data_IF_705802878277
#
_entry.id   IF_705802878277
#
_cell.length_a   1.000
_cell.length_b   1.000
_cell.length_c   1.000
_cell.angle_alpha   90.00
_cell.angle_beta   90.00
_cell.angle_gamma   90.00
#
_symmetry.space_group_name_H-M   'P 1'
#
loop_
_entity.id
_entity.type
_entity.pdbx_description
1 polymer ?
#
# COMPACT_ATOMS: atom_id res chain seq x y z
N UNK A 1 -24.82 18.06 32.66
CA UNK A 1 -24.43 18.02 31.57
C UNK A 1 -23.09 17.71 31.70
N UNK A 2 -22.58 16.65 30.89
CA UNK A 2 -21.38 15.69 30.81
C UNK A 2 -20.74 17.09 30.04
N UNK A 3 -19.31 17.24 30.30
CA UNK A 3 -18.27 18.04 29.44
C UNK A 3 -18.55 17.96 27.79
N UNK A 4 -18.46 18.76 26.94
CA UNK A 4 -17.92 18.11 25.15
C UNK A 4 -16.57 17.89 25.43
N UNK A 5 -15.51 17.24 25.33
CA UNK A 5 -14.56 16.70 24.99
C UNK A 5 -14.13 17.56 23.60
N UNK A 6 -13.04 18.59 23.59
CA UNK A 6 -12.69 19.21 22.08
C UNK A 6 -12.35 17.87 21.08
N UNK A 7 -12.03 17.73 20.06
CA UNK A 7 -11.86 16.40 19.39
C UNK A 7 -10.60 16.69 19.80
N UNK A 8 -10.11 15.50 20.20
CA UNK A 8 -8.36 15.12 20.36
C UNK A 8 -8.24 14.78 19.17
N UNK A 9 -6.76 15.49 18.49
CA UNK A 9 -5.85 15.12 17.72
C UNK A 9 -5.69 15.67 16.62
N UNK A 10 -5.51 16.49 16.14
CA UNK A 10 -5.34 17.23 15.02
C UNK A 10 -3.93 16.54 14.08
N UNK A 11 -4.05 15.50 13.47
CA UNK A 11 -2.84 15.05 12.90
C UNK A 11 -2.23 15.87 11.45
N UNK A 12 -0.91 16.39 12.23
CA UNK A 12 0.32 16.84 12.28
C UNK A 12 0.89 16.83 11.26
N UNK A 13 1.04 17.59 9.89
CA UNK A 13 1.99 17.04 8.95
C UNK A 13 2.85 18.17 8.57
N UNK A 14 4.03 18.28 8.05
CA UNK A 14 4.71 18.96 8.34
C UNK A 14 4.45 20.22 7.29
N UNK A 15 5.44 21.14 6.48
CA UNK A 15 5.06 22.26 5.75
C UNK A 15 5.27 21.56 4.44
N UNK A 16 4.84 22.15 3.39
CA UNK A 16 4.91 22.12 1.78
C UNK A 16 6.58 22.04 1.34
N UNK A 17 7.06 23.33 2.38
CA UNK A 17 8.60 23.48 2.26
C UNK A 17 9.48 22.78 2.63
N UNK A 18 9.30 21.63 3.59
CA UNK A 18 9.69 20.21 4.25
C UNK A 18 10.01 19.14 2.95
N UNK A 19 8.57 19.01 2.07
CA UNK A 19 8.34 18.44 1.68
C UNK A 19 10.03 18.38 0.49
N UNK A 20 10.76 16.97 -0.26
CA UNK A 20 11.39 17.24 -1.08
C UNK A 20 10.88 17.78 -2.44
N UNK A 21 11.58 18.56 -3.14
CA UNK A 21 11.14 19.16 -4.45
C UNK A 21 10.17 18.13 -5.43
N UNK A 22 11.24 16.79 -5.61
CA UNK A 22 10.69 15.79 -6.58
C UNK A 22 9.51 15.55 -6.43
N UNK A 23 8.89 14.96 -4.78
CA UNK A 23 7.49 15.11 -4.38
C UNK A 23 6.72 15.50 -4.49
N UNK A 24 7.18 17.08 -4.16
CA UNK A 24 6.01 18.29 -4.85
C UNK A 24 5.88 18.14 -6.32
N UNK A 25 7.00 18.10 -6.96
CA UNK A 25 6.43 17.91 -8.57
C UNK A 25 5.77 16.56 -8.77
N UNK A 26 6.23 15.49 -8.60
CA UNK A 26 5.33 14.06 -8.22
C UNK A 26 3.67 14.77 -8.02
N UNK A 27 3.32 14.94 -6.84
CA UNK A 27 2.11 15.35 -6.22
C UNK A 27 1.46 16.60 -7.89
N UNK A 28 2.23 17.23 -7.59
CA UNK A 28 1.64 18.42 -8.94
C UNK A 28 0.94 17.55 -10.48
N UNK A 29 1.93 16.60 -10.87
CA UNK A 29 2.37 16.00 -11.99
C UNK A 29 1.28 14.85 -12.14
N UNK A 30 0.84 13.96 -10.44
CA UNK A 30 -0.01 12.93 -11.20
C UNK A 30 -1.36 13.47 -10.34
N UNK A 31 -1.35 14.09 -8.97
CA UNK A 31 -2.90 14.79 -8.82
C UNK A 31 -3.13 15.78 -8.64
N UNK A 32 -2.36 16.75 -9.84
CA UNK A 32 -3.09 18.15 -10.36
C UNK A 32 -3.67 18.81 -9.23
N UNK A 33 -2.99 18.70 -7.65
CA UNK A 33 -3.24 19.46 -6.67
C UNK A 33 -1.53 20.59 -6.02
N UNK A 34 -1.77 21.54 -5.15
CA UNK A 34 -0.32 21.88 -4.75
C UNK A 34 -0.05 20.84 -3.50
N UNK A 35 1.11 20.68 -3.10
CA UNK A 35 2.22 20.00 -2.11
C UNK A 35 1.52 20.45 -0.96
N UNK A 36 1.23 21.20 -0.49
CA UNK A 36 0.24 21.76 0.52
C UNK A 36 -1.38 21.23 0.96
N UNK A 37 -1.49 21.18 -0.34
CA UNK A 37 -3.18 20.32 -0.46
C UNK A 37 -3.02 18.73 -0.06
N UNK A 38 -1.89 18.29 -0.66
CA UNK A 38 -1.84 17.15 -0.78
C UNK A 38 -1.48 16.54 0.95
N UNK A 39 -0.83 17.41 2.01
CA UNK A 39 -0.33 17.34 3.46
C UNK A 39 -1.58 17.72 4.13
N UNK A 40 -2.42 18.53 3.63
CA UNK A 40 -3.68 18.82 4.40
C UNK A 40 -4.55 18.04 4.15
N UNK A 41 -5.01 16.71 2.89
CA UNK A 41 -5.89 16.11 2.75
C UNK A 41 -5.13 14.38 3.13
N UNK A 42 -4.31 14.81 3.05
CA UNK A 42 -3.50 13.34 4.09
C UNK A 42 -3.84 13.43 6.06
N UNK A 43 -3.89 14.62 6.26
CA UNK A 43 -3.78 14.99 7.75
C UNK A 43 -5.30 14.47 7.74
N UNK A 44 -6.51 15.51 6.82
CA UNK A 44 -7.72 15.23 7.13
C UNK A 44 -8.33 14.09 7.08
N UNK A 45 -7.56 12.91 6.23
CA UNK A 45 -7.78 11.69 5.97
C UNK A 45 -7.90 10.99 7.56
N UNK A 46 -6.60 11.04 8.17
CA UNK A 46 -6.24 10.45 9.81
C UNK A 46 -7.19 10.95 10.24
N UNK A 47 -7.73 12.28 10.41
CA UNK A 47 -8.80 12.83 11.35
C UNK A 47 -10.38 11.74 10.82
N UNK A 48 -10.17 12.06 9.58
CA UNK A 48 -11.91 11.02 9.63
C UNK A 48 -11.13 9.93 9.76
N UNK A 49 -10.51 9.05 9.46
CA UNK A 49 -10.33 7.60 10.19
C UNK A 49 -10.44 7.51 11.18
N UNK A 50 -9.86 8.21 12.21
CA UNK A 50 -10.18 8.30 13.64
C UNK A 50 -11.59 8.77 14.05
N UNK A 51 -12.04 9.58 13.65
CA UNK A 51 -13.49 10.19 13.57
C UNK A 51 -14.20 8.75 13.29
N UNK A 52 -14.29 8.26 12.10
CA UNK A 52 -14.97 7.19 11.32
C UNK A 52 -15.15 5.91 12.62
N UNK A 53 -13.87 5.83 12.94
CA UNK A 53 -13.53 4.04 13.61
C UNK A 53 -14.63 4.31 14.95
N UNK A 54 -14.36 5.38 15.64
CA UNK A 54 -15.02 6.11 16.76
C UNK A 54 -16.63 6.15 16.72
N UNK A 55 -16.92 6.70 15.79
CA UNK A 55 -18.49 6.22 15.46
C UNK A 55 -19.06 5.55 15.10
N UNK A 56 -18.41 4.49 14.34
CA UNK A 56 -18.87 3.47 14.42
C UNK A 56 -18.79 2.48 14.82
N UNK A 57 -18.19 2.46 16.14
CA UNK A 57 -17.96 1.86 17.08
C UNK A 57 -19.24 2.13 18.04
N UNK A 58 -19.55 3.62 18.30
CA UNK A 58 -20.60 3.97 19.32
C UNK A 58 -21.93 3.38 18.15
N UNK A 59 -22.13 3.46 16.77
CA UNK A 59 -23.36 3.59 16.29
C UNK A 59 -23.47 2.27 15.51
N UNK A 60 -23.15 1.68 15.16
CA UNK A 60 -22.26 0.81 14.30
C UNK A 60 -23.66 0.39 13.21
N UNK A 61 -25.09 0.31 13.23
CA UNK A 61 -26.25 0.37 12.43
C UNK A 61 -26.41 1.75 11.71
N UNK A 62 -26.08 2.95 12.43
CA UNK A 62 -26.03 4.03 11.71
C UNK A 62 -24.62 4.64 10.51
N UNK A 63 -23.45 3.81 10.63
CA UNK A 63 -22.32 4.16 10.06
C UNK A 63 -22.60 3.37 8.41
N UNK A 64 -22.04 4.26 7.72
CA UNK A 64 -22.15 3.47 6.20
C UNK A 64 -20.98 3.94 5.29
N UNK A 65 -20.48 4.33 5.96
CA UNK A 65 -18.81 4.78 5.20
C UNK A 65 -18.13 6.15 5.43
N UNK A 66 -17.18 6.36 5.07
CA UNK A 66 -16.44 7.59 5.18
C UNK A 66 -15.17 7.64 4.00
N UNK A 67 -14.85 9.05 3.30
CA UNK A 67 -14.28 9.12 1.90
C UNK A 67 -14.08 10.91 2.33
N UNK A 68 -12.53 10.81 1.56
CA UNK A 68 -11.98 12.45 0.99
C UNK A 68 -13.27 12.66 -0.04
N UNK A 69 -13.57 13.65 -0.29
CA UNK A 69 -13.97 13.99 -1.24
C UNK A 69 -13.53 14.78 -2.81
N UNK A 70 -13.44 14.37 -4.21
CA UNK A 70 -12.26 15.31 -4.97
C UNK A 70 -12.42 16.52 -4.54
N UNK A 71 -13.22 17.66 -3.84
CA UNK A 71 -12.93 18.79 -3.26
C UNK A 71 -12.14 18.43 -2.33
N UNK A 72 -11.96 17.66 -1.56
CA UNK A 72 -10.98 17.54 -0.40
C UNK A 72 -11.87 17.32 1.18
N UNK A 73 -13.37 17.48 0.80
CA UNK A 73 -14.28 17.47 2.33
C UNK A 73 -13.88 16.50 2.62
N UNK A 74 -13.79 15.99 4.08
CA UNK A 74 -14.10 14.76 4.97
C UNK A 74 -15.63 14.40 5.12
N UNK A 75 -16.00 13.21 4.79
CA UNK A 75 -17.76 12.89 4.27
C UNK A 75 -17.65 11.74 4.64
N UNK A 76 -18.71 11.70 5.86
CA UNK A 76 -18.97 10.31 6.44
C UNK A 76 -20.47 10.11 6.27
N UNK A 77 -20.81 8.95 5.44
CA UNK A 77 -22.01 8.19 5.10
C UNK A 77 -23.09 7.60 6.14
N UNK A 78 -24.19 7.79 6.38
CA UNK A 78 -24.97 7.24 7.39
C UNK A 78 -26.22 6.59 7.21
N UNK A 79 -26.82 6.25 7.77
CA UNK A 79 -28.44 5.52 7.81
C UNK A 79 -29.83 6.39 8.16
N UNK A 80 -29.34 7.28 9.02
CA UNK A 80 -30.25 7.70 9.79
C UNK A 80 -29.71 9.31 9.55
N UNK A 81 -31.10 10.18 9.50
CA UNK A 81 -30.93 11.60 9.64
C UNK A 81 -30.63 12.11 11.07
N UNK A 82 -30.85 11.51 11.84
CA UNK A 82 -30.47 11.51 13.56
C UNK A 82 -28.78 11.60 13.74
N UNK A 83 -28.21 10.88 12.98
CA UNK A 83 -26.69 10.33 12.88
C UNK A 83 -26.28 11.61 11.84
N UNK A 84 -26.67 11.61 10.60
CA UNK A 84 -26.54 12.73 9.96
C UNK A 84 -26.10 14.33 10.90
N UNK A 85 -27.24 14.47 11.29
CA UNK A 85 -26.86 16.03 12.32
C UNK A 85 -26.13 15.56 13.24
N UNK A 86 -25.72 14.71 13.71
CA UNK A 86 -24.64 14.34 14.80
C UNK A 86 -23.24 14.58 14.24
N UNK A 87 -23.38 13.86 12.95
CA UNK A 87 -21.82 14.33 12.25
C UNK A 87 -21.65 15.96 11.66
N UNK A 88 -22.54 16.19 11.33
CA UNK A 88 -22.57 17.16 11.06
C UNK A 88 -21.83 18.57 11.53
N UNK A 89 -22.45 17.86 13.04
CA UNK A 89 -22.59 18.96 14.12
C UNK A 89 -20.99 19.00 14.43
N UNK A 90 -20.25 17.74 14.51
CA UNK A 90 -18.94 17.18 14.72
C UNK A 90 -17.91 17.69 13.29
N UNK A 91 -18.30 18.67 12.50
CA UNK A 91 -17.67 19.35 11.49
C UNK A 91 -17.30 18.51 10.14
N UNK A 92 -17.57 17.48 9.87
CA UNK A 92 -17.71 16.36 8.80
C UNK A 92 -18.92 16.63 7.98
N UNK A 93 -18.85 16.36 6.51
CA UNK A 93 -19.98 16.50 5.57
C UNK A 93 -20.52 15.37 5.98
N UNK A 94 -22.01 15.17 5.42
CA UNK A 94 -22.66 13.49 5.81
C UNK A 94 -23.75 13.29 4.52
N UNK A 95 -23.48 11.93 4.21
CA UNK A 95 -24.54 11.68 2.71
C UNK A 95 -25.00 10.73 3.65
N UNK A 96 -26.59 10.32 3.62
CA UNK A 96 -27.62 9.50 3.49
C UNK A 96 -27.43 8.32 2.44
N UNK A 97 -27.41 7.10 3.25
CA UNK A 97 -27.30 5.71 1.99
C UNK A 97 -28.10 4.55 2.83
N UNK A 98 -28.42 3.96 2.45
CA UNK A 98 -29.63 2.67 2.41
C UNK A 98 -29.05 1.78 3.23
N UNK A 99 -27.86 1.31 3.47
CA UNK A 99 -27.36 0.21 3.77
C UNK A 99 -26.11 0.53 4.73
N UNK A 100 -25.84 0.18 6.29
CA UNK A 100 -24.80 0.33 6.96
C UNK A 100 -23.48 -0.44 6.43
N UNK A 101 -22.62 -0.04 6.61
CA UNK A 101 -20.71 -0.78 6.65
C UNK A 101 -20.94 -2.01 6.65
N UNK A 102 -21.80 -2.24 7.87
CA UNK A 102 -21.22 -3.65 8.79
C UNK A 102 -22.62 -4.56 7.94
N UNK A 103 -23.15 -3.86 6.81
CA UNK A 103 -24.65 -5.15 6.27
C UNK A 103 -23.90 -4.93 5.19
N UNK A 104 -22.69 -3.80 4.14
CA UNK A 104 -21.87 -3.98 3.26
C UNK A 104 -21.20 -5.15 3.84
N UNK A 105 -20.35 -5.47 4.55
CA UNK A 105 -19.14 -5.85 4.94
C UNK A 105 -19.84 -7.35 5.21
N UNK A 106 -20.58 -7.70 5.89
CA UNK A 106 -21.61 -9.02 5.53
C UNK A 106 -22.07 -9.36 3.90
N UNK A 107 -22.33 -8.61 3.45
CA UNK A 107 -23.29 -9.23 2.38
C UNK A 107 -21.69 -9.20 1.48
N UNK A 108 -20.63 -8.51 1.05
CA UNK A 108 -19.29 -8.82 0.92
C UNK A 108 -18.96 -10.28 1.74
N UNK A 109 -19.04 -10.33 2.67
CA UNK A 109 -18.84 -11.78 3.38
C UNK A 109 -19.31 -13.39 2.65
N UNK A 110 -20.73 -13.08 2.34
CA UNK A 110 -21.53 -13.70 1.87
C UNK A 110 -21.39 -13.90 0.58
N UNK A 111 -21.15 -13.24 -0.35
CA UNK A 111 -20.53 -13.20 -1.34
C UNK A 111 -19.14 -13.98 -1.74
N UNK A 112 -18.04 -13.10 -1.06
CA UNK A 112 -17.15 -14.04 -1.15
C UNK A 112 -16.59 -15.98 -0.66
N UNK A 113 -17.57 -16.26 -0.08
CA UNK A 113 -17.96 -17.52 0.57
C UNK A 113 -18.75 -18.07 -0.75
N UNK A 114 -19.84 -17.46 -1.61
CA UNK A 114 -20.38 -17.91 -2.42
C UNK A 114 -19.19 -18.43 -3.67
N UNK A 115 -18.49 -17.00 -3.89
CA UNK A 115 -17.15 -17.29 -5.01
C UNK A 115 -16.66 -18.24 -4.49
N UNK A 116 -15.96 -18.80 -3.57
CA UNK A 116 -15.04 -19.40 -2.99
C UNK A 116 -15.76 -21.34 -3.57
N UNK A 117 -17.33 -21.00 -4.02
CA UNK A 117 -17.66 -22.69 -4.10
C UNK A 117 -17.86 -22.68 -5.18
N UNK A 118 -17.81 -21.46 -6.62
CA UNK A 118 -17.89 -21.88 -7.54
C UNK A 118 -16.64 -22.79 -7.96
N UNK A 119 -16.82 -23.76 -9.39
CA UNK A 119 -16.11 -23.95 -9.90
C UNK A 119 -15.12 -23.32 -10.66
N UNK A 120 -13.57 -23.80 -10.44
CA UNK A 120 -12.40 -22.70 -10.88
C UNK A 120 -12.57 -22.02 -12.10
N UNK A 121 -13.59 -22.90 -12.90
CA UNK A 121 -13.69 -22.09 -14.51
C UNK A 121 -14.65 -20.93 -14.38
N UNK A 122 -15.26 -20.61 -13.28
CA UNK A 122 -16.24 -19.54 -12.93
C UNK A 122 -15.81 -18.65 -12.39
N UNK A 123 -14.70 -19.26 -10.67
CA UNK A 123 -14.16 -18.28 -9.91
C UNK A 123 -13.01 -17.55 -10.56
N UNK A 124 -11.82 -17.85 -11.29
CA UNK A 124 -10.95 -17.12 -12.27
C UNK A 124 -11.55 -15.96 -13.16
N UNK A 125 -12.71 -15.99 -13.13
CA UNK A 125 -13.54 -15.43 -14.22
C UNK A 125 -13.71 -14.21 -13.03
N UNK A 126 -13.44 -13.87 -11.60
CA UNK A 126 -13.70 -13.04 -10.59
C UNK A 126 -12.65 -12.55 -10.40
N UNK A 127 -12.04 -11.29 -10.31
CA UNK A 127 -10.57 -10.80 -9.86
C UNK A 127 -10.41 -10.45 -8.93
N UNK A 128 -11.92 -9.58 -8.30
CA UNK A 128 -11.62 -8.69 -6.86
C UNK A 128 -13.44 -8.67 -6.25
N UNK A 129 -13.23 -8.72 -5.22
CA UNK A 129 -14.57 -7.84 -4.39
C UNK A 129 -14.29 -6.61 -3.63
N UNK A 130 -14.84 -6.01 -3.62
CA UNK A 130 -14.51 -4.92 -2.61
C UNK A 130 -16.06 -3.92 -2.10
N UNK A 131 -15.41 -2.81 -1.54
CA UNK A 131 -16.95 -2.27 -1.33
C UNK A 131 -17.16 -0.83 -1.55
N UNK A 132 -18.13 -0.27 -2.21
CA UNK A 132 -17.90 0.86 -2.56
C UNK A 132 -19.29 1.60 -1.58
N UNK A 133 -18.54 2.61 -0.99
CA UNK A 133 -19.19 3.28 0.02
C UNK A 133 -19.67 4.33 -0.49
N UNK A 134 -19.01 4.74 -1.25
CA UNK A 134 -19.81 6.44 -2.57
C UNK A 134 -21.08 6.04 -3.07
N UNK A 135 -20.88 4.71 -3.69
CA UNK A 135 -22.63 4.03 -4.55
C UNK A 135 -23.21 3.57 -3.28
N UNK A 136 -22.49 2.82 -1.97
CA UNK A 136 -23.49 1.97 -1.08
C UNK A 136 -23.57 0.85 -1.68
N UNK A 137 -22.76 -0.34 -2.59
CA UNK A 137 -22.98 -1.19 -2.79
C UNK A 137 -21.60 -2.53 -2.91
N UNK A 138 -21.83 -3.03 -2.83
CA UNK A 138 -20.69 -4.22 -3.12
C UNK A 138 -20.26 -4.33 -4.54
N UNK A 139 -19.47 -4.67 -4.90
CA UNK A 139 -18.85 -4.59 -6.32
C UNK A 139 -18.04 -5.49 -6.29
N UNK A 140 -18.76 -6.56 -7.64
CA UNK A 140 -17.88 -7.63 -8.17
C UNK A 140 -17.21 -7.21 -9.54
N UNK A 141 -15.71 -7.62 -9.06
CA UNK A 141 -14.84 -7.51 -10.38
C UNK A 141 -14.90 -8.37 -11.55
N UNK A 142 -15.69 -8.36 -12.32
CA UNK A 142 -15.62 -9.49 -13.15
C UNK A 142 -14.69 -9.32 -14.70
N UNK A 143 -14.01 -10.47 -15.18
CA UNK A 143 -12.74 -9.85 -16.18
C UNK A 143 -13.45 -9.48 -17.25
N UNK A 144 -14.46 -9.04 -17.58
CA UNK A 144 -14.62 -8.99 -18.98
C UNK A 144 -16.00 -7.82 -19.01
N UNK A 145 -15.93 -7.24 -17.71
CA UNK A 145 -17.11 -5.91 -17.39
C UNK A 145 -16.32 -4.40 -17.61
N UNK A 146 -16.78 -3.39 -18.16
CA UNK A 146 -16.50 -2.37 -17.95
C UNK A 146 -15.98 -1.72 -16.74
N UNK A 147 -16.86 -2.17 -15.91
CA UNK A 147 -16.52 -1.45 -14.31
C UNK A 147 -15.70 -2.77 -13.71
N UNK A 148 -15.86 -3.99 -13.91
CA UNK A 148 -15.46 -4.39 -13.63
C UNK A 148 -14.00 -4.93 -14.72
N UNK A 149 -13.13 -3.94 -14.78
CA UNK A 149 -12.36 -3.40 -15.63
C UNK A 149 -10.96 -2.98 -15.03
N UNK A 150 -11.64 -1.99 -13.91
CA UNK A 150 -10.81 -0.82 -13.33
C UNK A 150 -10.43 -1.86 -11.71
N UNK A 151 -11.33 -2.50 -11.22
CA UNK A 151 -10.80 -3.42 -10.37
C UNK A 151 -10.42 -5.04 -10.45
N UNK A 152 -9.67 -5.01 -12.19
CA UNK A 152 -9.38 -5.97 -12.30
C UNK A 152 -8.12 -5.68 -11.90
N UNK A 153 -7.50 -6.58 -11.03
CA UNK A 153 -6.32 -6.73 -10.41
C UNK A 153 -6.14 -7.78 -11.11
N UNK A 154 -5.72 -8.78 -12.00
CA UNK A 154 -4.82 -9.67 -12.12
C UNK A 154 -3.08 -9.28 -12.05
N UNK A 155 -3.37 -9.68 -10.56
CA UNK A 155 -2.17 -9.04 -10.05
C UNK A 155 -1.14 -9.91 -9.89
N UNK A 156 -0.17 -9.88 -11.55
CA UNK A 156 0.72 -10.57 -12.23
C UNK A 156 2.06 -10.34 -11.17
N UNK A 157 2.96 -11.33 -10.90
CA UNK A 157 4.21 -10.86 -10.58
C UNK A 157 5.18 -11.21 -11.48
N UNK A 158 5.50 -10.74 -12.50
CA UNK A 158 5.82 -11.05 -13.33
C UNK A 158 7.10 -11.10 -13.49
N UNK A 159 7.43 -11.99 -14.13
CA UNK A 159 8.98 -12.76 -14.14
C UNK A 159 10.02 -11.50 -14.62
N UNK A 160 10.82 -10.83 -13.81
CA UNK A 160 11.74 -9.71 -13.93
C UNK A 160 12.66 -10.82 -14.70
N UNK A 161 13.07 -10.71 -16.12
CA UNK A 161 14.58 -9.97 -16.33
C UNK A 161 15.28 -8.96 -15.89
N UNK A 162 16.39 -9.41 -15.38
CA UNK A 162 17.22 -8.82 -14.73
C UNK A 162 17.63 -7.61 -16.23
N UNK A 163 17.02 -6.08 -15.88
CA UNK A 163 17.60 -5.38 -16.60
C UNK A 163 18.07 -4.13 -15.45
N UNK A 164 19.55 -4.07 -15.13
CA UNK A 164 20.53 -3.60 -14.65
C UNK A 164 20.54 -2.25 -15.92
N UNK A 165 19.66 -1.55 -15.82
CA UNK A 165 19.80 -0.04 -16.67
C UNK A 165 21.06 0.32 -16.24
N UNK A 166 21.99 0.84 -17.40
CA UNK A 166 22.50 1.94 -16.90
C UNK A 166 22.23 3.31 -16.46
N UNK A 167 22.56 3.80 -15.40
CA UNK A 167 22.64 4.90 -15.15
C UNK A 167 21.28 6.34 -15.24
N UNK A 168 20.35 5.70 -13.66
CA UNK A 168 19.55 7.35 -13.69
C UNK A 168 20.19 8.08 -13.01
N UNK A 169 19.88 9.23 -12.43
CA UNK A 169 20.61 10.55 -11.63
C UNK A 169 21.06 9.50 -10.71
N UNK A 170 22.32 9.83 -10.18
CA UNK A 170 22.70 8.94 -9.18
C UNK A 170 21.95 10.00 -8.10
N UNK A 171 20.97 8.86 -6.90
CA UNK A 171 20.39 9.84 -6.53
C UNK A 171 21.55 10.45 -5.18
N UNK A 172 20.22 11.51 -4.95
CA UNK A 172 21.12 12.44 -3.76
C UNK A 172 21.82 12.21 -3.00
N UNK A 173 20.66 11.18 -1.77
CA UNK A 173 21.34 10.62 -1.28
C UNK A 173 21.86 8.81 -1.55
N UNK A 174 22.83 8.01 -1.65
CA UNK A 174 23.46 7.07 -1.91
C UNK A 174 22.86 5.80 -1.07
N UNK A 175 22.50 6.24 0.21
CA UNK A 175 22.62 5.54 1.05
C UNK A 175 20.83 4.21 0.98
N UNK A 176 21.15 3.20 1.12
CA UNK A 176 19.49 2.61 0.98
C UNK A 176 19.00 2.87 2.04
N UNK A 177 17.33 2.98 1.80
CA UNK A 177 16.63 3.23 2.23
C UNK A 177 15.17 2.40 2.13
N UNK A 178 14.03 2.96 2.25
CA UNK A 178 12.74 2.66 1.89
C UNK A 178 12.22 2.71 0.66
N UNK A 179 11.74 1.94 -0.18
CA UNK A 179 11.19 2.23 -1.63
C UNK A 179 12.51 1.53 -2.40
N UNK A 180 13.79 1.72 -2.24
CA UNK A 180 15.37 1.05 -2.82
C UNK A 180 14.74 -0.54 -3.44
N UNK A 181 15.62 -0.59 -4.39
CA UNK A 181 15.45 -2.50 -4.33
C UNK A 181 16.61 -3.39 -3.42
N UNK A 182 16.20 -4.54 -2.78
CA UNK A 182 16.89 -5.47 -2.58
C UNK A 182 16.70 -6.48 -3.59
N UNK A 183 17.54 -7.80 -3.46
CA UNK A 183 17.34 -8.68 -4.19
C UNK A 183 17.39 -9.92 -3.16
N UNK A 184 16.76 -11.38 -3.46
CA UNK A 184 16.85 -12.32 -2.65
C UNK A 184 16.72 -13.75 -3.74
N UNK A 185 17.04 -14.64 -2.55
CA UNK A 185 17.63 -16.02 -3.19
C UNK A 185 16.94 -17.13 -2.22
N UNK A 186 16.80 -18.55 -3.10
CA UNK A 186 16.63 -19.38 -1.94
C UNK A 186 17.76 -20.19 -1.37
N UNK A 187 19.03 -19.93 -1.64
CA UNK A 187 20.05 -20.37 -1.30
C UNK A 187 21.57 -19.16 -1.52
N UNK A 188 22.75 -19.26 -0.85
CA UNK A 188 23.66 -18.25 -1.39
C UNK A 188 23.53 -17.55 -3.03
N UNK A 189 23.73 -16.26 -2.46
CA UNK A 189 23.76 -15.66 -4.44
C UNK A 189 24.66 -16.11 -4.94
N UNK A 190 25.89 -16.25 -4.77
CA UNK A 190 27.10 -17.18 -5.49
C UNK A 190 26.78 -18.22 -6.33
N UNK A 191 25.70 -19.20 -5.21
CA UNK A 191 25.62 -20.49 -5.91
C UNK A 191 24.34 -20.34 -7.10
N UNK A 192 23.17 -19.19 -6.46
CA UNK A 192 22.08 -19.24 -7.67
C UNK A 192 22.04 -18.85 -9.25
N UNK A 193 21.72 -19.26 -9.98
CA UNK A 193 21.99 -18.81 -11.47
C UNK A 193 20.78 -17.07 -11.45
N UNK A 194 21.49 -16.20 -11.99
CA UNK A 194 21.23 -15.20 -12.18
C UNK A 194 19.13 -14.66 -12.48
N UNK A 195 18.71 -16.37 -13.24
CA UNK A 195 17.33 -16.01 -13.60
C UNK A 195 16.20 -16.20 -12.63
N UNK A 196 17.23 -16.76 -10.86
CA UNK A 196 16.55 -17.64 -10.14
C UNK A 196 16.48 -16.28 -8.86
N UNK A 197 17.05 -15.21 -9.38
CA UNK A 197 17.24 -13.70 -8.18
C UNK A 197 15.78 -13.08 -8.36
N UNK A 198 15.21 -13.01 -7.69
CA UNK A 198 14.16 -12.38 -7.15
C UNK A 198 14.45 -10.74 -6.88
N UNK A 199 13.56 -10.01 -7.50
CA UNK A 199 14.19 -8.15 -7.33
C UNK A 199 12.77 -8.04 -6.77
N UNK A 200 12.83 -7.13 -5.01
CA UNK A 200 11.59 -6.22 -4.94
C UNK A 200 12.51 -5.29 -4.57
N UNK A 201 11.21 -4.03 -3.53
CA UNK A 201 11.66 -2.84 -2.88
C UNK A 201 11.47 -2.77 -1.72
N UNK A 202 12.29 -1.99 -0.76
CA UNK A 202 12.14 -2.15 0.58
C UNK A 202 10.77 -1.48 0.79
N UNK A 203 10.01 -1.59 1.69
CA UNK A 203 9.19 -0.91 2.57
C UNK A 203 9.78 0.00 3.36
N UNK A 204 9.00 -0.04 4.63
CA UNK A 204 9.63 0.60 5.85
C UNK A 204 10.65 -0.09 6.81
N UNK A 205 12.04 0.81 6.77
CA UNK A 205 12.46 0.56 8.35
C UNK A 205 11.85 0.60 9.54
N UNK A 206 11.85 -0.39 10.15
CA UNK A 206 11.25 -0.60 11.34
C UNK A 206 12.15 -1.43 12.75
N UNK A 207 11.62 -1.46 13.54
CA UNK A 207 11.73 -2.40 14.90
C UNK A 207 11.10 -3.51 15.01
N UNK A 208 11.72 -4.59 15.55
CA UNK A 208 10.67 -5.74 16.10
C UNK A 208 10.68 -5.26 17.45
N UNK A 209 9.55 -6.30 17.98
CA UNK A 209 9.50 -6.38 19.48
C UNK A 209 10.38 -6.45 20.34
N UNK A 210 11.48 -6.49 20.26
CA UNK A 210 12.76 -6.72 21.09
C UNK A 210 14.02 -5.33 20.52
N UNK A 211 13.18 -4.38 19.98
CA UNK A 211 13.86 -3.79 18.80
C UNK A 211 15.28 -3.76 18.23
N UNK A 212 15.13 -4.59 17.55
CA UNK A 212 16.32 -5.45 16.71
C UNK A 212 15.75 -4.26 15.26
N UNK A 213 16.36 -4.12 14.69
CA UNK A 213 16.32 -3.37 13.04
C UNK A 213 15.90 -4.55 11.86
N UNK A 214 14.71 -4.52 11.40
CA UNK A 214 13.92 -4.87 10.68
C UNK A 214 13.43 -4.06 9.58
N UNK A 215 13.35 -4.22 8.06
CA UNK A 215 12.75 -3.56 7.37
C UNK A 215 10.98 -5.00 6.53
N UNK A 216 10.13 -3.99 6.91
CA UNK A 216 8.92 -4.44 6.47
C UNK A 216 8.45 -4.37 4.54
N UNK A 217 8.34 -5.87 3.92
CA UNK A 217 7.94 -5.48 2.80
C UNK A 217 6.97 -6.57 2.66
N UNK A 218 6.75 -6.88 1.11
CA UNK A 218 5.40 -8.08 0.78
C UNK A 218 6.14 -9.49 0.91
N UNK A 219 5.19 -9.96 1.14
CA UNK A 219 5.37 -11.70 1.44
C UNK A 219 6.14 -12.38 0.66
N UNK A 220 5.25 -12.05 -0.81
CA UNK A 220 5.57 -13.07 -1.76
C UNK A 220 6.95 -12.84 -2.27
N UNK A 221 7.48 -12.11 -1.74
CA UNK A 221 9.14 -11.43 -1.79
C UNK A 221 9.98 -12.83 -1.23
N UNK A 222 9.54 -13.13 -0.15
CA UNK A 222 9.96 -13.92 0.03
C UNK A 222 10.19 -15.56 -0.43
N UNK A 223 11.09 -16.08 -0.62
CA UNK A 223 11.20 -17.08 -1.66
C UNK A 223 10.37 -18.68 -1.50
N UNK A 224 10.32 -17.94 0.13
CA UNK A 224 9.92 -19.58 1.04
C UNK A 224 8.42 -18.86 1.15
N UNK A 225 7.72 -18.12 0.23
CA UNK A 225 6.66 -17.65 0.62
C UNK A 225 5.24 -18.56 1.00
N UNK A 226 5.29 -19.96 0.42
CA UNK A 226 4.62 -20.51 0.67
C UNK A 226 4.23 -21.50 1.98
N UNK A 227 5.54 -21.08 2.68
CA UNK A 227 5.19 -21.84 4.19
C UNK A 227 5.01 -20.61 5.14
N UNK A 228 5.83 -19.34 4.78
CA UNK A 228 6.57 -18.05 5.31
C UNK A 228 7.29 -17.97 6.47
N UNK A 229 8.45 -19.48 5.93
CA UNK A 229 9.43 -19.58 6.65
C UNK A 229 10.39 -18.26 6.23
N UNK A 230 11.56 -17.85 7.13
CA UNK A 230 12.39 -17.16 7.83
C UNK A 230 14.20 -18.27 6.68
N UNK A 231 14.27 -17.82 6.88
CA UNK A 231 16.37 -17.36 6.32
C UNK A 231 16.89 -17.68 5.06
N UNK A 232 15.56 -17.14 4.41
CA UNK A 232 16.19 -16.94 2.63
C UNK A 232 16.98 -15.41 2.76
N UNK A 233 18.11 -15.63 2.37
CA UNK A 233 19.08 -14.35 2.54
C UNK A 233 18.74 -12.84 1.48
N UNK A 234 18.90 -11.79 1.97
CA UNK A 234 18.39 -10.20 1.40
C UNK A 234 19.48 -9.31 1.17
N UNK A 235 20.10 -8.89 -0.23
CA UNK A 235 21.22 -8.54 -0.56
C UNK A 235 20.76 -6.85 -1.16
N UNK A 236 21.41 -5.95 -0.71
CA UNK A 236 21.76 -4.98 -1.85
C UNK A 236 22.38 -5.28 -3.09
N UNK A 237 21.44 -5.21 -3.73
CA UNK A 237 22.47 -5.48 -5.58
C UNK A 237 23.46 -5.26 -5.65
N UNK A 238 24.51 -5.35 -6.10
CA UNK A 238 25.74 -5.17 -6.99
C UNK A 238 25.62 -4.53 -8.64
N UNK A 239 25.54 -3.62 -9.22
CA UNK A 239 25.12 -3.37 -10.62
C UNK A 239 26.12 -3.89 -11.38
N UNK A 240 27.56 -4.00 -10.81
CA UNK A 240 29.03 -4.57 -11.74
C UNK A 240 28.57 -6.06 -11.84
N UNK A 241 28.49 -6.46 -10.41
CA UNK A 241 28.33 -7.36 -10.59
C UNK A 241 27.44 -8.25 -9.16
N UNK A 242 26.30 -9.02 -10.08
CA UNK A 242 24.91 -9.15 -9.26
C UNK A 242 25.45 -10.51 -7.84
N UNK A 243 26.28 -11.32 -8.71
CA UNK A 243 26.75 -12.20 -7.67
C UNK A 243 27.51 -11.57 -6.25
N UNK A 244 28.45 -10.34 -6.22
CA UNK A 244 29.08 -9.67 -5.70
C UNK A 244 28.30 -8.75 -4.73
N UNK A 245 26.88 -9.21 -4.62
CA UNK A 245 25.60 -8.09 -3.58
C UNK A 245 26.09 -8.30 -2.26
N UNK A 246 25.63 -7.41 -1.71
CA UNK A 246 25.97 -6.82 -0.61
C UNK A 246 25.00 -7.59 0.07
N UNK A 247 25.21 -8.66 1.26
CA UNK A 247 24.06 -8.92 2.28
C UNK A 247 23.73 -8.05 3.52
N UNK A 248 22.86 -7.73 3.87
CA UNK A 248 22.19 -6.74 4.42
C UNK A 248 20.97 -7.61 5.31
N UNK A 249 20.54 -8.67 5.16
CA UNK A 249 19.95 -9.54 6.14
C UNK A 249 19.34 -10.61 5.85
N UNK A 250 17.88 -11.16 6.34
CA UNK A 250 17.21 -12.83 6.12
C UNK A 250 15.76 -12.05 6.22
N UNK A 251 15.26 -12.40 5.75
CA UNK A 251 13.64 -12.99 6.19
C UNK A 251 13.65 -13.39 7.62
N UNK A 252 12.46 -13.44 8.30
CA UNK A 252 12.27 -13.39 9.86
C UNK A 252 11.27 -14.47 9.46
N UNK A 253 10.18 -13.65 8.88
CA UNK A 253 8.92 -14.74 8.38
C UNK A 253 7.85 -13.78 7.56
N UNK A 254 7.10 -14.57 7.05
CA UNK A 254 6.36 -13.80 6.18
C UNK A 254 4.88 -14.85 5.66
N UNK A 255 3.70 -13.65 5.20
CA UNK A 255 2.25 -14.22 5.27
C UNK A 255 2.37 -14.07 3.55
N UNK A 256 1.54 -14.55 3.20
CA UNK A 256 1.02 -15.23 1.62
C UNK A 256 -0.18 -15.47 1.51
N UNK A 257 -1.18 -14.16 1.71
CA UNK A 257 -2.74 -14.81 1.71
C UNK A 257 -3.33 -15.80 2.48
N UNK A 258 -2.30 -15.93 3.87
CA UNK A 258 -2.34 -16.77 4.83
C UNK A 258 -2.60 -16.21 6.02
N UNK A 259 -3.57 -16.93 6.85
CA UNK A 259 -4.10 -16.24 8.17
C UNK A 259 -5.07 -15.26 8.50
N UNK A 260 -4.78 -13.80 8.31
CA UNK A 260 -5.82 -12.82 7.65
C UNK A 260 -5.44 -12.28 6.58
N UNK A 261 -4.89 -13.03 5.78
CA UNK A 261 -5.05 -12.98 3.86
C UNK A 261 -4.01 -11.82 3.54
N UNK A 262 -3.19 -11.71 4.27
CA UNK A 262 -2.39 -10.16 4.17
C UNK A 262 -1.15 -10.96 3.52
N UNK A 263 -0.76 -9.75 2.44
CA UNK A 263 0.56 -9.96 2.30
C UNK A 263 1.94 -9.37 2.61
N UNK A 264 3.05 -9.87 3.50
CA UNK A 264 3.60 -9.25 4.12
C UNK A 264 4.76 -9.79 4.13
N UNK A 265 6.22 -9.15 4.86
CA UNK A 265 7.38 -9.79 4.92
C UNK A 265 8.02 -8.78 6.29
N UNK A 266 8.63 -9.34 7.48
CA UNK A 266 9.65 -9.30 7.85
C UNK A 266 10.95 -9.49 7.85
N UNK A 267 11.70 -8.71 7.30
CA UNK A 267 13.55 -8.80 7.32
C UNK A 267 14.55 -8.46 8.43
N UNK A 268 14.77 -9.31 9.07
CA UNK A 268 15.90 -8.83 9.94
C UNK A 268 17.39 -8.27 8.78
N UNK A 269 17.81 -7.33 9.78
CA UNK A 269 18.84 -6.43 9.22
C UNK A 269 19.88 -6.70 10.10
N UNK A 270 21.32 -6.37 9.23
CA UNK A 270 22.35 -7.08 9.85
C UNK A 270 23.26 -5.43 10.32
N UNK A 271 24.60 -5.62 10.76
CA UNK A 271 25.22 -4.63 10.95
C UNK A 271 25.62 -3.82 9.80
N UNK A 272 25.90 -4.24 8.71
CA UNK A 272 25.92 -3.99 7.18
C UNK A 272 24.83 -2.94 6.88
N UNK A 273 23.44 -3.72 7.19
CA UNK A 273 22.16 -2.39 6.48
C UNK A 273 22.48 -1.43 7.72
N UNK A 274 22.37 -1.49 8.74
CA UNK A 274 22.46 -0.48 9.83
C UNK A 274 23.42 0.99 9.25
N UNK A 275 24.53 0.03 8.98
CA UNK A 275 25.82 0.95 8.60
C UNK A 275 25.24 1.83 7.37
N UNK A 276 24.64 1.15 6.65
CA UNK A 276 24.39 1.93 5.16
C UNK A 276 22.91 2.84 5.70
N UNK A 277 22.06 2.47 6.01
CA UNK A 277 21.18 3.65 6.40
C UNK A 277 19.77 3.36 6.23
N UNK A 278 19.75 1.74 6.42
CA UNK A 278 18.08 0.79 6.61
C UNK A 278 18.07 0.86 8.18
N UNK A 279 18.47 1.81 8.93
CA UNK A 279 18.15 1.88 10.24
C UNK A 279 17.45 3.39 10.36
N UNK A 280 17.44 4.34 9.38
CA UNK A 280 17.07 5.86 9.18
C UNK A 280 15.57 5.70 8.54
N UNK A 281 14.51 6.29 9.18
CA UNK A 281 12.91 6.66 9.45
C UNK A 281 12.48 7.49 7.08
N UNK A 282 13.00 6.83 6.69
CA UNK A 282 13.66 7.38 5.51
C UNK A 282 13.07 6.22 4.23
N UNK A 283 12.13 7.29 3.20
CA UNK A 283 12.17 6.22 2.09
C UNK A 283 12.19 6.98 0.65
N UNK A 284 12.64 6.61 -0.48
CA UNK A 284 12.93 6.90 -1.74
C UNK A 284 12.09 7.92 -1.79
N UNK A 285 12.03 8.85 -2.61
CA UNK A 285 11.24 9.97 -3.53
C UNK A 285 11.18 10.20 -4.93
N UNK A 286 10.74 10.76 -5.65
CA UNK A 286 10.95 11.28 -7.10
C UNK A 286 12.60 11.79 -7.13
N UNK A 287 12.95 11.05 -8.42
CA UNK A 287 14.23 11.05 -8.67
C UNK A 287 15.50 11.39 -7.58
N UNK A 288 15.24 10.23 -6.77
CA UNK A 288 16.40 9.65 -5.85
C UNK A 288 16.15 10.99 -4.33
N UNK A 289 14.89 11.44 -4.65
CA UNK A 289 15.37 12.23 -3.18
C UNK A 289 14.49 11.62 -1.96
N UNK A 290 14.69 12.16 -1.02
CA UNK A 290 14.42 11.36 0.55
C UNK A 290 13.25 11.78 1.33
N UNK A 291 12.17 11.12 1.56
CA UNK A 291 10.98 11.75 2.08
C UNK A 291 11.23 11.04 4.04
N UNK A 292 11.24 11.93 4.72
CA UNK A 292 11.18 11.07 5.96
C UNK A 292 10.06 11.07 6.37
N UNK A 293 10.12 9.81 7.22
CA UNK A 293 8.51 8.88 7.30
C UNK A 293 8.48 9.72 9.13
N UNK A 294 7.06 10.33 9.49
CA UNK A 294 6.33 11.09 10.52
C UNK A 294 5.85 10.08 11.37
N UNK A 295 5.06 9.47 10.98
CA UNK A 295 3.79 8.51 11.52
C UNK A 295 3.64 6.83 10.60
N UNK A 296 2.21 6.99 11.07
CA UNK A 296 1.78 5.83 10.16
C UNK A 296 0.42 6.14 10.35
N UNK A 297 -0.20 5.95 8.91
CA UNK A 297 -1.82 6.11 8.36
C UNK A 297 -2.63 4.93 8.26
N UNK A 298 -3.90 5.32 8.19
CA UNK A 298 -4.76 4.03 7.88
C UNK A 298 -5.24 4.25 6.31
N UNK A 299 -5.49 3.32 5.32
CA UNK A 299 -6.00 4.09 4.22
C UNK A 299 -7.43 4.42 4.18
N UNK A 300 -7.86 5.48 3.42
CA UNK A 300 -9.17 6.08 3.88
C UNK A 300 -9.75 6.93 2.32
N UNK A 301 -10.55 5.93 1.81
CA UNK A 301 -10.65 6.21 0.68
C UNK A 301 -11.17 8.16 -0.28
N UNK A 302 -10.44 8.07 -1.17
CA UNK A 302 -10.12 9.50 -1.94
C UNK A 302 -9.01 10.24 -1.70
N UNK A 303 -8.53 9.40 -0.42
CA UNK A 303 -6.90 10.45 0.64
C UNK A 303 -6.15 10.27 -1.02
N UNK A 304 -5.35 11.36 -0.78
CA UNK A 304 -3.86 11.41 -1.56
C UNK A 304 -3.17 10.25 -1.35
N UNK A 305 -2.50 9.83 -1.95
CA UNK A 305 -1.59 8.72 -1.68
C UNK A 305 -0.24 8.96 -2.91
N UNK A 306 1.17 8.24 -2.81
CA UNK A 306 2.01 8.26 -3.20
C UNK A 306 2.98 6.67 -2.87
N UNK A 307 3.51 6.14 -4.10
CA UNK A 307 4.23 5.00 -3.08
C UNK A 307 5.57 5.00 -4.10
N UNK A 308 6.45 4.12 -3.37
CA UNK A 308 8.06 4.54 -4.27
C UNK A 308 8.28 3.07 -4.44
N UNK A 309 9.04 2.57 -5.99
CA UNK A 309 9.68 1.23 -6.44
C UNK A 309 10.58 1.66 -7.23
N UNK A 310 11.20 0.51 -6.99
CA UNK A 310 12.71 0.37 -8.12
C UNK A 310 12.09 0.81 -9.96
N UNK A 311 10.72 0.13 -10.03
CA UNK A 311 10.79 -0.26 -11.55
C UNK A 311 9.51 1.09 -12.00
N UNK A 312 9.12 1.80 -11.34
CA UNK A 312 8.11 2.91 -12.14
C UNK A 312 8.76 4.56 -11.01
N UNK A 313 9.22 3.83 -9.76
CA UNK A 313 9.88 5.27 -9.52
C UNK A 313 8.74 5.77 -8.18
N UNK A 314 8.71 6.81 -8.17
CA UNK A 314 7.45 7.71 -7.35
C UNK A 314 6.47 8.17 -8.10
N UNK A 315 5.51 7.43 -7.93
CA UNK A 315 3.98 7.52 -8.71
C UNK A 315 3.09 8.21 -7.61
N UNK A 316 2.07 8.91 -7.86
CA UNK A 316 1.00 9.44 -7.12
C UNK A 316 -0.83 9.01 -7.67
N UNK A 317 -1.34 8.56 -6.94
CA UNK A 317 -3.05 8.75 -7.12
C UNK A 317 -3.77 8.87 -5.51
N UNK A 318 -4.82 8.72 -5.53
CA UNK A 318 -6.04 8.46 -4.46
C UNK A 318 -6.37 6.86 -4.11
N UNK A 319 -6.38 6.80 -3.12
CA UNK A 319 -7.39 5.49 -2.28
C UNK A 319 -8.53 5.12 -3.34
N UNK A 320 -8.66 4.12 -4.09
CA UNK A 320 -9.87 3.98 -4.59
C UNK A 320 -10.56 3.01 -3.42
N UNK A 321 -10.42 2.25 -2.96
CA UNK A 321 -10.84 1.24 -2.01
C UNK A 321 -9.68 1.24 -0.63
N UNK A 322 -10.67 1.12 0.53
CA UNK A 322 -10.06 1.12 1.84
C UNK A 322 -9.68 -0.26 2.07
N UNK A 323 -10.70 -1.06 1.79
CA UNK A 323 -10.69 -2.64 1.81
C UNK A 323 -11.12 -3.56 0.30
N UNK A 324 -10.00 -4.20 -0.01
CA UNK A 324 -10.17 -4.88 -1.49
C UNK A 324 -9.97 -6.41 -1.11
N UNK A 325 -10.28 -7.65 -1.76
CA UNK A 325 -9.67 -8.76 -1.60
C UNK A 325 -9.67 -8.99 -3.32
N UNK A 326 -8.90 -9.77 -3.30
CA UNK A 326 -8.63 -10.13 -4.63
C UNK A 326 -7.10 -11.30 -4.94
N UNK A 327 -7.30 -12.18 -6.36
CA UNK A 327 -6.64 -13.31 -6.07
C UNK A 327 -5.23 -12.83 -6.68
N UNK A 328 -4.01 -12.81 -6.27
CA UNK A 328 -2.53 -12.81 -6.46
C UNK A 328 -1.81 -13.95 -7.14
N UNK A 329 -1.96 -13.64 -8.47
CA UNK A 329 -1.25 -14.44 -8.79
C UNK A 329 0.00 -14.68 -9.40
N UNK A 330 0.50 -15.96 -8.88
CA UNK A 330 2.23 -16.63 -8.95
C UNK A 330 2.14 -16.83 -10.23
N UNK A 331 3.60 -16.94 -10.53
CA UNK A 331 4.69 -17.57 -11.62
C UNK A 331 4.03 -18.80 -11.64
N UNK A 332 4.32 -19.98 -10.81
CA UNK A 332 3.75 -20.99 -10.76
C UNK A 332 2.12 -21.27 -11.06
N UNK A 333 1.55 -20.33 -11.66
CA UNK A 333 0.30 -20.44 -11.75
C UNK A 333 -0.76 -20.61 -10.52
N UNK A 334 -0.31 -21.07 -9.44
CA UNK A 334 -1.14 -20.70 -8.33
C UNK A 334 -1.96 -19.51 -7.68
N UNK A 335 -2.33 -19.77 -7.36
CA UNK A 335 -3.26 -17.79 -6.50
C UNK A 335 -3.40 -17.99 -5.27
N UNK A 336 -3.26 -16.75 -4.28
CA UNK A 336 -3.91 -16.28 -2.66
C UNK A 336 -4.65 -15.75 -2.89
N UNK A 337 -5.73 -15.65 -1.76
CA UNK A 337 -6.70 -14.41 -1.43
C UNK A 337 -5.73 -13.31 -0.86
N UNK A 338 -5.41 -12.19 -1.16
CA UNK A 338 -4.68 -11.25 -0.38
C UNK A 338 -5.76 -9.72 0.08
N UNK A 339 -5.91 -9.58 0.97
CA UNK A 339 -6.85 -8.59 1.73
C UNK A 339 -5.61 -7.15 1.82
N UNK A 340 -6.08 -6.08 1.32
CA UNK A 340 -5.79 -4.67 1.39
C UNK A 340 -6.43 -3.29 1.11
N UNK A 341 -5.87 -2.71 0.95
CA UNK A 341 -6.53 -1.55 -0.04
C UNK A 341 -6.13 -0.90 -1.67
N UNK A 342 -6.87 -0.71 -2.16
CA UNK A 342 -6.73 -0.28 -3.68
C UNK A 342 -6.34 1.43 -3.82
N UNK A 343 -5.44 1.65 -4.42
CA UNK A 343 -4.78 2.87 -4.84
C UNK A 343 -5.24 3.19 -6.70
N UNK A 344 -5.00 4.31 -7.20
CA UNK A 344 -4.79 4.53 -8.36
C UNK A 344 -3.23 4.66 -9.14
N UNK A 345 -2.62 4.77 -7.79
CA UNK A 345 -0.94 5.02 -8.14
C UNK A 345 -0.61 4.02 -9.44
N UNK A 346 0.56 4.26 -10.33
CA UNK A 346 0.85 3.36 -11.17
C UNK A 346 2.00 2.34 -10.88
N UNK A 347 1.97 1.14 -10.20
CA UNK A 347 3.19 0.09 -10.00
C UNK A 347 3.36 -1.02 -11.11
N UNK A 348 4.62 -0.99 -11.12
CA UNK A 348 5.32 -1.80 -12.17
C UNK A 348 5.29 -3.21 -11.32
N UNK A 349 6.07 -4.54 -12.18
CA UNK A 349 6.93 -5.53 -11.87
C UNK A 349 7.99 -4.52 -11.29
N UNK A 350 8.37 -5.42 -9.92
CA UNK A 350 9.90 -5.07 -9.27
C UNK A 350 9.15 -3.94 -8.25
N UNK A 351 8.41 -3.30 -8.13
CA UNK A 351 7.92 -2.37 -6.81
C UNK A 351 7.29 -2.92 -5.71
N UNK A 352 7.04 -4.49 -5.97
CA UNK A 352 6.72 -5.23 -5.17
C UNK A 352 7.29 -4.82 -3.80
N UNK A 353 6.68 -4.69 -2.67
CA UNK A 353 7.36 -4.53 -1.38
C UNK A 353 7.80 -3.19 -0.86
N UNK A 354 7.75 -2.00 -2.29
CA UNK A 354 7.96 -0.87 -1.89
C UNK A 354 6.91 0.09 -0.89
N UNK A 355 6.96 1.32 -0.74
CA UNK A 355 6.43 2.45 0.55
C UNK A 355 5.72 2.77 -0.17
N UNK A 356 4.40 2.79 0.42
CA UNK A 356 3.16 3.77 -0.23
C UNK A 356 2.82 4.54 1.21
N UNK A 357 3.05 5.91 0.81
CA UNK A 357 2.51 6.91 2.04
C UNK A 357 1.71 7.98 1.37
N UNK A 358 1.52 8.69 2.30
CA UNK A 358 0.21 9.62 2.58
C UNK A 358 0.63 11.15 2.98
N UNK A 359 1.08 11.81 2.87
CA UNK A 359 1.76 12.84 3.28
C UNK A 359 2.94 12.57 3.55
N UNK A 360 3.72 12.59 4.56
CA UNK A 360 4.97 12.06 5.25
C UNK A 360 4.72 10.68 5.82
N UNK A 361 3.51 10.03 6.49
CA UNK A 361 3.24 8.92 6.73
C UNK A 361 3.15 7.77 5.90
N UNK A 362 3.85 6.74 6.77
CA UNK A 362 3.63 5.51 6.40
C UNK A 362 2.36 4.75 6.00
N UNK A 363 1.92 4.48 5.15
CA UNK A 363 0.27 4.04 4.57
C UNK A 363 0.25 2.22 4.37
N UNK A 364 1.44 1.88 3.29
CA UNK A 364 1.55 0.54 3.59
C UNK A 364 2.69 -0.12 2.40
N UNK A 365 2.63 -1.66 2.27
CA UNK A 365 3.56 -2.05 1.31
C UNK A 365 2.94 -2.59 0.16
N UNK A 366 3.14 -2.17 -1.10
CA UNK A 366 2.78 -2.69 -2.28
C UNK A 366 2.87 -3.99 -2.46
N UNK A 367 2.06 -4.46 -2.90
CA UNK A 367 1.28 -5.94 -3.39
C UNK A 367 1.82 -6.51 -4.69
N UNK A 368 0.85 -5.88 -5.20
CA UNK A 368 0.80 -6.07 -6.72
C UNK A 368 0.12 -5.18 -7.45
N UNK A 369 -0.36 -4.94 -8.92
CA UNK A 369 -1.19 -3.80 -9.61
C UNK A 369 -1.85 -4.90 -10.77
N UNK A 370 -2.31 -3.63 -11.58
CA UNK A 370 -2.96 -4.28 -12.97
C UNK A 370 -1.53 -3.62 -14.06
N UNK A 371 -1.06 -3.43 -13.84
CA UNK A 371 0.12 -2.68 -14.49
C UNK A 371 1.23 -3.18 -14.30
N UNK A 372 1.00 -4.06 -13.98
CA UNK A 372 3.06 -5.13 -13.10
C UNK A 372 3.43 -4.95 -14.82
N UNK A 373 2.97 -5.63 -15.57
CA UNK A 373 3.37 -6.22 -17.15
C UNK A 373 3.84 -4.95 -18.08
N UNK A 374 3.40 -3.96 -17.60
CA UNK A 374 3.64 -2.70 -18.36
C UNK A 374 5.13 -2.31 -18.58
N UNK A 375 5.65 -1.42 -19.69
CA UNK A 375 7.22 -1.11 -19.97
C UNK A 375 7.42 -0.01 -19.14
N UNK A 376 6.09 1.07 -18.62
CA UNK A 376 6.42 2.16 -17.75
C UNK A 376 5.04 2.37 -17.41
N UNK A 377 5.01 3.42 -16.83
CA UNK A 377 4.03 4.10 -16.48
C UNK A 377 2.82 5.04 -17.19
N UNK A 378 3.72 5.67 -18.41
CA UNK A 378 2.91 6.22 -19.50
C UNK A 378 2.32 5.39 -20.29
N UNK A 379 2.75 4.29 -20.88
CA UNK A 379 2.18 3.46 -21.48
C UNK A 379 1.01 2.54 -20.62
N UNK A 380 1.39 2.43 -19.45
CA UNK A 380 0.26 1.58 -18.10
C UNK A 380 -1.29 2.62 -18.27
N UNK A 381 -1.01 4.01 -18.25
CA UNK A 381 -1.47 4.92 -17.76
C UNK A 381 -2.82 4.90 -19.14
N UNK A 382 -1.82 4.96 -20.83
CA UNK A 382 -2.30 4.96 -21.71
C UNK A 382 -3.22 3.81 -22.07
N UNK A 383 -2.53 2.63 -21.69
CA UNK A 383 -3.24 1.48 -22.49
C UNK A 383 -4.56 1.10 -21.32
N UNK A 384 -4.24 1.19 -20.02
CA UNK A 384 -5.53 1.31 -18.86
C UNK A 384 -6.70 2.29 -18.51
N UNK A 385 -5.99 3.46 -19.45
CA UNK A 385 -7.55 4.71 -19.56
C UNK A 385 -8.62 4.06 -19.75
N UNK A 386 -9.02 2.88 -21.34
CA UNK A 386 -10.23 2.58 -21.62
C UNK A 386 -10.74 1.58 -20.46
N UNK A 387 -9.99 1.32 -19.74
CA UNK A 387 -10.12 0.28 -18.16
C UNK A 387 -10.79 0.95 -16.90
N UNK A 388 -10.49 1.71 -17.01
CA UNK A 388 -10.75 2.90 -15.37
C UNK A 388 -9.22 2.86 -14.63
N UNK A 389 -8.37 3.00 -15.66
CA UNK A 389 -6.81 3.24 -15.35
C UNK A 389 -5.61 2.27 -14.34
N UNK A 390 -4.70 2.83 -14.07
CA UNK A 390 -4.02 1.59 -13.26
C UNK A 390 -4.46 1.73 -11.72
N UNK A 391 -4.55 0.86 -10.95
CA UNK A 391 -4.79 -0.15 -9.81
C UNK A 391 -3.56 -1.12 -9.27
N UNK A 392 -3.54 -0.45 -7.80
CA UNK A 392 -2.42 -1.27 -7.11
C UNK A 392 -2.89 -1.69 -6.08
N UNK A 393 -2.57 -2.60 -5.31
CA UNK A 393 -2.82 -3.27 -4.15
C UNK A 393 -1.81 -2.70 -2.98
N UNK A 394 -2.20 -2.73 -2.30
CA UNK A 394 -1.52 -2.08 -0.91
C UNK A 394 -1.92 -2.54 0.53
N UNK A 395 -1.05 -3.10 1.18
CA UNK A 395 -1.00 -3.83 2.57
C UNK A 395 -0.79 -2.87 3.48
N UNK A 396 -2.08 -2.48 4.45
CA UNK A 396 -2.11 -1.24 5.49
C UNK A 396 -0.54 -1.71 6.30
N UNK A 397 -0.13 -0.82 6.72
CA UNK A 397 0.54 -0.84 7.46
C UNK A 397 1.17 -1.07 8.77
N UNK A 398 -0.41 -0.54 9.43
CA UNK A 398 -0.72 -1.18 10.69
C UNK A 398 -1.35 -2.23 10.79
N UNK A 399 -1.77 -2.84 9.80
CA UNK A 399 -2.03 -3.92 10.03
C UNK A 399 -0.88 -4.82 10.07
N UNK A 400 -0.27 -4.54 8.98
CA UNK A 400 1.03 -5.10 9.23
C UNK A 400 2.04 -5.69 10.96
N UNK A 401 1.81 -4.58 11.43
CA UNK A 401 2.16 -3.70 12.23
C UNK A 401 1.72 -4.56 13.14
N UNK A 402 0.19 -4.43 13.83
CA UNK A 402 -0.30 -5.72 14.29
C UNK A 402 0.27 -7.10 14.07
N UNK A 403 0.09 -7.67 13.43
CA UNK A 403 0.27 -9.06 13.03
C UNK A 403 1.59 -9.41 13.47
N UNK A 404 3.01 -8.44 13.22
CA UNK A 404 4.26 -8.85 13.53
C UNK A 404 4.63 -7.96 15.14
N UNK A 405 3.74 -7.40 16.04
CA UNK A 405 4.61 -6.72 16.68
C UNK A 405 5.64 -5.87 16.05
N UNK A 406 5.51 -5.42 14.85
CA UNK A 406 6.59 -4.65 14.36
C UNK A 406 6.32 -2.99 15.08
N UNK A 407 7.37 -1.98 15.13
CA UNK A 407 7.17 -0.38 15.00
C UNK A 407 8.04 -0.06 13.90
N UNK A 408 7.03 0.91 12.56
CA UNK A 408 7.72 1.40 11.80
C UNK A 408 8.58 3.13 12.85
N UNK A 409 9.95 2.99 12.36
CA UNK A 409 10.45 4.35 12.37
C UNK A 409 10.41 5.22 12.00
N UNK A 410 9.88 6.06 12.61
CA UNK A 410 9.62 7.72 12.55
C UNK A 410 10.06 8.74 13.08
N UNK A 411 10.10 9.45 12.55
CA UNK A 411 10.89 11.22 13.02
C UNK A 411 9.75 11.86 13.80
N UNK A 412 10.08 12.97 14.47
CA UNK A 412 8.91 14.21 15.01
C UNK A 412 9.06 14.97 13.37
N UNK A 413 7.69 15.22 13.56
CA UNK A 413 7.48 16.77 13.05
C UNK A 413 7.92 17.76 13.03
N UNK A 414 9.16 18.63 12.90
CA UNK A 414 9.64 19.83 13.21
C UNK A 414 8.76 21.11 12.86
#
# INVERSE_FOLDING_TARGET
>A
MPASAAPEGTVVQGSADQLPQELADAVIRDLKISPQEYLDRAARAQELSTYASDFRASRPGDFAGAWIGEDGEAVVAVTSQDAARAVAKDGFGTEQRPVSADGLEQSLGELNKWVASLPREVSSQINGTSIDFLDNRVVIDIANSDIGRALNLPTLLANLKVNLSPGGQQPADPSPMGGDTYITTSAPISEVPTTDISICSFGFNAVDGSGNPVNLSAGHCNPNAETGAGGAPVYLPNPADVHNSTQIGQFQRSSLGTGNALDWSVISLNDKAVQSGLDRPTVRGANGSTVTITGSADPVVGAPVCKSGQSSSFTCGVIAADRVETQLFMDDGTSRTVRGFASTACTLSGDSGGAIVTGTLALGVTSGSNSGGAPNCTEANITLAHFGGTASLGIPINAIAAETGTTVRTAPVD
#
